data_IF_181080168436
#
_entry.id   IF_181080168436
#
_cell.length_a   1.000
_cell.length_b   1.000
_cell.length_c   1.000
_cell.angle_alpha   90.00
_cell.angle_beta   90.00
_cell.angle_gamma   90.00
#
_symmetry.space_group_name_H-M   'P 1'
#
loop_
_entity.id
_entity.type
_entity.pdbx_description
1 polymer ?
#
# COMPACT_ATOMS: atom_id res chain seq x y z
N UNK A 1 -10.38 3.35 11.43
CA UNK A 1 -10.67 3.84 10.00
C UNK A 1 -8.52 3.53 9.67
N UNK A 2 -7.94 3.95 10.66
CA UNK A 2 -6.77 3.67 10.53
C UNK A 2 -6.49 2.24 10.52
N UNK A 3 -6.33 1.50 10.97
CA UNK A 3 -6.17 0.68 11.14
C UNK A 3 -6.63 -0.53 9.86
N UNK A 4 -7.74 0.05 9.44
CA UNK A 4 -8.15 -0.49 8.18
C UNK A 4 -7.61 -0.29 6.96
N UNK A 5 -7.38 0.84 6.73
CA UNK A 5 -6.17 1.35 5.72
C UNK A 5 -4.61 0.73 5.70
N UNK A 6 -4.04 0.59 7.31
CA UNK A 6 -3.19 -0.32 7.28
C UNK A 6 -3.16 -1.68 7.14
N UNK A 7 -4.05 -2.25 7.57
CA UNK A 7 -4.38 -3.58 7.15
C UNK A 7 -4.42 -3.79 5.62
N UNK A 8 -5.01 -2.95 5.01
CA UNK A 8 -5.42 -3.23 3.65
C UNK A 8 -4.07 -3.19 2.71
N UNK A 9 -3.26 -1.66 3.19
CA UNK A 9 -1.79 -1.80 2.72
C UNK A 9 -0.94 -3.06 2.88
N UNK A 10 -1.14 -3.35 4.32
CA UNK A 10 -0.69 -4.62 4.07
C UNK A 10 -0.73 -6.00 3.47
N UNK A 11 -2.30 -6.19 3.31
CA UNK A 11 -2.70 -7.09 2.17
C UNK A 11 -2.00 -6.78 1.02
N UNK A 12 -1.90 -5.97 0.54
CA UNK A 12 -1.66 -5.73 -0.95
C UNK A 12 -0.59 -5.89 -1.09
N UNK A 13 0.72 -5.81 0.14
CA UNK A 13 1.95 -5.65 0.10
C UNK A 13 2.49 -7.28 0.27
N UNK A 14 1.53 -8.14 0.55
CA UNK A 14 1.44 -9.81 0.53
C UNK A 14 1.35 -10.23 -0.74
N UNK A 15 0.17 -9.48 -1.32
CA UNK A 15 -0.50 -9.77 -2.72
C UNK A 15 0.63 -9.56 -3.55
N UNK A 16 1.46 -8.07 -3.62
CA UNK A 16 2.51 -7.78 -4.67
C UNK A 16 3.40 -9.01 -4.46
N UNK A 17 3.95 -9.41 -3.48
CA UNK A 17 4.98 -10.44 -2.67
C UNK A 17 5.13 -11.85 -3.42
N UNK A 18 3.60 -12.52 -3.12
CA UNK A 18 3.16 -13.36 -3.98
C UNK A 18 2.73 -13.40 -5.46
N UNK A 19 2.62 -12.74 -5.91
CA UNK A 19 2.72 -12.23 -7.37
C UNK A 19 4.32 -12.33 -8.25
N UNK A 20 4.99 -11.71 -7.23
CA UNK A 20 6.35 -11.40 -7.73
C UNK A 20 7.19 -12.67 -7.58
N UNK A 21 6.81 -13.52 -6.51
CA UNK A 21 7.37 -14.73 -6.41
C UNK A 21 6.84 -16.12 -7.55
N UNK A 22 5.29 -15.55 -7.90
CA UNK A 22 4.71 -16.16 -8.76
C UNK A 22 5.26 -15.96 -10.53
N UNK A 23 5.65 -14.79 -10.50
CA UNK A 23 6.21 -14.35 -12.03
C UNK A 23 7.28 -14.20 -11.94
N UNK A 24 8.43 -14.41 -10.97
CA UNK A 24 9.29 -14.05 -10.81
C UNK A 24 10.34 -12.81 -11.34
N UNK A 25 9.26 -11.57 -10.69
CA UNK A 25 9.96 -10.59 -11.33
C UNK A 25 8.68 -9.51 -11.01
N UNK A 26 9.84 -8.75 -10.01
CA UNK A 26 8.42 -7.10 -9.83
C UNK A 26 8.00 -6.37 -11.05
N UNK A 27 9.07 -6.45 -12.12
CA UNK A 27 8.69 -5.57 -13.45
C UNK A 27 7.60 -6.43 -13.83
N UNK A 28 7.08 -7.20 -13.63
CA UNK A 28 5.89 -8.01 -14.30
C UNK A 28 4.30 -7.00 -14.15
N UNK A 29 4.15 -7.14 -15.43
CA UNK A 29 2.53 -5.80 -15.48
C UNK A 29 1.78 -5.82 -14.35
N UNK A 30 1.69 -7.39 -13.96
CA UNK A 30 0.56 -7.30 -13.04
C UNK A 30 1.36 -6.90 -11.61
N UNK A 31 2.40 -7.30 -11.01
CA UNK A 31 2.89 -6.44 -10.03
C UNK A 31 3.12 -5.04 -10.19
N UNK A 32 3.60 -4.15 -11.06
CA UNK A 32 3.15 -2.93 -11.26
C UNK A 32 2.26 -2.45 -11.28
N UNK A 33 1.22 -3.19 -11.83
CA UNK A 33 -0.02 -2.62 -11.28
C UNK A 33 -0.86 -2.66 -9.65
N UNK A 34 0.10 -3.44 -9.12
CA UNK A 34 -0.22 -3.35 -7.76
C UNK A 34 0.39 -2.94 -6.88
N UNK A 35 1.69 -2.34 -7.14
CA UNK A 35 2.44 -1.66 -6.67
C UNK A 35 2.48 -0.46 -7.04
N UNK A 36 1.88 0.02 -8.03
CA UNK A 36 0.98 1.39 -8.71
C UNK A 36 0.10 1.81 -7.67
N UNK A 37 -0.91 0.90 -7.71
CA UNK A 37 -2.21 1.12 -6.48
C UNK A 37 -1.91 0.60 -5.58
N UNK A 38 -0.92 0.04 -4.33
CA UNK A 38 -0.33 0.32 -3.50
C UNK A 38 0.33 1.77 -2.77
N UNK A 39 0.51 2.29 -3.52
CA UNK A 39 1.38 3.79 -3.67
C UNK A 39 0.38 5.03 -2.85
N UNK A 40 -0.57 4.73 -4.37
CA UNK A 40 -1.86 5.77 -3.60
C UNK A 40 -2.26 4.97 -2.42
N UNK A 41 -2.60 4.20 -1.72
CA UNK A 41 -3.09 3.80 -0.39
C UNK A 41 -1.99 4.31 0.66
N UNK A 42 -1.01 3.70 0.00
CA UNK A 42 0.15 4.75 0.86
C UNK A 42 0.25 6.42 1.07
N UNK A 43 -0.14 7.16 -0.22
CA UNK A 43 -0.01 8.72 0.16
C UNK A 43 -1.60 8.99 0.88
N UNK A 44 -2.25 8.47 0.56
CA UNK A 44 -3.62 9.06 1.32
C UNK A 44 -3.31 8.61 3.17
N UNK A 45 -2.93 7.66 3.71
CA UNK A 45 -2.35 6.61 4.81
C UNK A 45 -1.72 7.90 5.30
N UNK A 46 -0.46 8.34 4.37
CA UNK A 46 0.50 9.40 5.09
C UNK A 46 -0.38 10.80 5.26
N UNK A 47 -1.06 11.42 4.38
CA UNK A 47 -1.72 12.37 4.50
C UNK A 47 -3.05 12.05 5.39
N UNK A 48 -3.43 11.22 5.96
CA UNK A 48 -4.80 10.64 6.76
C UNK A 48 -3.66 11.20 8.04
N UNK A 49 -2.56 10.54 8.45
CA UNK A 49 -1.57 10.61 9.63
C UNK A 49 -1.03 12.15 9.82
N UNK A 50 -0.78 12.79 8.94
CA UNK A 50 -0.21 14.37 8.74
C UNK A 50 -1.62 14.55 9.33
N UNK A 51 -2.76 14.41 9.11
CA UNK A 51 -3.99 15.43 9.04
C UNK A 51 -4.38 15.10 10.99
N UNK A 52 -4.20 14.16 11.47
CA UNK A 52 -4.35 13.80 12.89
C UNK A 52 -3.39 14.16 13.70
N UNK A 53 -1.86 14.45 12.99
CA UNK A 53 -1.08 15.48 14.00
C UNK A 53 -0.73 16.54 14.45
N UNK A 54 -2.14 17.40 13.20
CA UNK A 54 -1.77 18.28 13.41
C UNK A 54 -3.15 19.19 14.25
N UNK A 55 -3.98 17.96 14.38
CA UNK A 55 -5.53 18.02 15.12
C UNK A 55 -4.84 18.09 16.93
N UNK A 56 -3.99 17.55 17.12
CA UNK A 56 -3.52 17.22 18.96
C UNK A 56 -2.25 18.70 19.02
N UNK A 57 -1.88 19.53 18.26
CA UNK A 57 -1.09 20.35 18.63
C UNK A 57 -1.82 21.48 18.91
#
# INVERSE_FOLDING_TARGET
MESFLAQRIEAMRCEMIDKASTYGSFTHEKVVSISQRLDRYIVVYQKLKKKKLHRVG
#
